data_IF_432162542226
#
_entry.id   IF_432162542226
#
_cell.length_a   1.000
_cell.length_b   1.000
_cell.length_c   1.000
_cell.angle_alpha   90.00
_cell.angle_beta   90.00
_cell.angle_gamma   90.00
#
_symmetry.space_group_name_H-M   'P 1'
#
loop_
_entity.id
_entity.type
_entity.pdbx_description
1 polymer ?
#
# COMPACT_ATOMS: atom_id res chain seq x y z
N UNK A 1 2.29 12.05 20.44
CA UNK A 1 1.78 12.05 19.41
C UNK A 1 2.05 11.96 18.24
N UNK A 2 2.90 11.84 17.09
CA UNK A 2 2.87 12.22 15.98
C UNK A 2 1.70 12.17 14.72
N UNK A 3 1.33 12.99 14.40
CA UNK A 3 0.46 12.81 13.74
C UNK A 3 0.56 12.84 12.39
N UNK A 4 0.47 11.67 11.51
CA UNK A 4 0.95 11.40 10.41
C UNK A 4 0.58 11.92 9.15
N UNK A 5 0.74 12.94 8.78
CA UNK A 5 -0.17 13.22 7.40
C UNK A 5 -0.42 12.01 6.74
N UNK A 6 -1.70 11.73 6.47
CA UNK A 6 -1.84 10.68 5.38
C UNK A 6 -2.34 11.41 3.94
N UNK A 7 -2.00 12.70 3.95
CA UNK A 7 -2.68 13.74 2.80
C UNK A 7 -1.67 14.10 1.88
N UNK A 8 -1.26 13.71 0.52
CA UNK A 8 -0.59 14.01 -0.66
C UNK A 8 -1.71 15.60 -1.36
N UNK A 9 -0.53 16.34 -1.66
CA UNK A 9 -1.42 17.39 -2.67
C UNK A 9 -1.55 17.39 -3.81
N UNK A 10 -0.41 16.33 -4.56
CA UNK A 10 -0.86 16.00 -5.51
C UNK A 10 -0.02 14.39 -5.83
N UNK A 11 0.08 13.75 -7.28
CA UNK A 11 0.13 12.63 -6.98
C UNK A 11 1.81 12.60 -7.27
N UNK A 12 2.03 10.82 -6.97
CA UNK A 12 3.31 10.49 -6.58
C UNK A 12 3.97 11.22 -5.24
N UNK A 13 3.64 12.37 -4.87
CA UNK A 13 4.24 12.47 -3.42
C UNK A 13 4.04 11.64 -2.06
N UNK A 14 3.27 10.48 -2.00
CA UNK A 14 3.03 9.56 -0.70
C UNK A 14 2.45 8.08 -1.70
N UNK A 15 3.46 7.20 -1.50
CA UNK A 15 3.19 5.76 -1.86
C UNK A 15 2.68 5.10 -0.51
N UNK A 16 1.76 4.57 -0.18
CA UNK A 16 1.54 3.41 0.85
C UNK A 16 2.07 2.05 0.04
N UNK A 17 2.77 1.34 1.11
CA UNK A 17 2.72 0.14 0.58
C UNK A 17 2.26 -1.05 1.58
N UNK A 18 1.29 -1.70 1.13
CA UNK A 18 0.69 -2.85 1.92
C UNK A 18 1.44 -4.28 1.34
N UNK A 19 1.80 -5.18 2.48
CA UNK A 19 2.02 -6.80 2.35
C UNK A 19 1.17 -7.45 3.00
N UNK A 20 0.30 -7.94 2.54
CA UNK A 20 -0.61 -9.43 3.10
C UNK A 20 -0.02 -10.09 3.28
N UNK A 21 0.24 -11.67 4.30
CA UNK A 21 0.10 -12.37 4.25
C UNK A 21 -1.43 -13.57 4.05
N UNK A 22 -1.73 -14.02 2.87
CA UNK A 22 -2.62 -14.63 2.98
C UNK A 22 -1.99 -16.40 3.13
N UNK A 23 -2.62 -16.98 3.71
CA UNK A 23 -2.40 -18.72 4.48
C UNK A 23 -3.13 -19.67 3.13
N UNK A 24 -2.62 -20.24 2.61
CA UNK A 24 -3.01 -21.00 1.86
C UNK A 24 -3.09 -23.03 1.97
N UNK A 25 -3.98 -23.44 1.73
CA UNK A 25 -4.03 -25.11 2.14
C UNK A 25 -2.68 -25.88 1.67
N UNK A 26 -1.72 -25.47 0.95
CA UNK A 26 -0.60 -25.33 0.15
C UNK A 26 0.57 -24.90 1.03
N UNK A 27 0.41 -23.74 1.82
CA UNK A 27 1.41 -22.86 2.50
C UNK A 27 1.10 -21.31 2.61
N UNK A 28 2.55 -20.67 2.24
CA UNK A 28 2.54 -19.20 2.72
C UNK A 28 2.32 -18.22 1.36
N UNK A 29 1.39 -17.73 0.85
CA UNK A 29 1.59 -16.44 -0.39
C UNK A 29 1.58 -15.18 0.11
N UNK A 30 2.56 -14.17 -0.13
CA UNK A 30 3.08 -12.76 -0.19
C UNK A 30 2.24 -12.01 -1.07
N UNK A 31 1.01 -11.49 -0.89
CA UNK A 31 0.94 -10.62 -1.63
C UNK A 31 1.27 -8.84 -1.17
N UNK A 32 1.99 -7.78 -2.16
CA UNK A 32 2.79 -7.05 -2.14
C UNK A 32 1.51 -6.39 -2.66
N UNK A 33 1.54 -4.30 -2.19
CA UNK A 33 0.79 -3.39 -3.16
C UNK A 33 1.30 -2.35 -2.77
N UNK A 34 1.45 -1.63 -3.93
CA UNK A 34 1.83 0.28 -3.95
C UNK A 34 0.57 0.62 -4.44
N UNK A 35 0.15 1.36 -3.55
CA UNK A 35 -0.89 2.57 -3.42
C UNK A 35 -0.58 3.92 -3.66
N UNK A 36 -0.67 4.38 -4.36
CA UNK A 36 -0.61 6.07 -4.75
C UNK A 36 -1.79 6.84 -3.81
N UNK A 37 -1.46 7.41 -2.98
CA UNK A 37 -2.49 8.12 -1.72
C UNK A 37 -3.32 9.00 -1.96
N UNK A 38 -2.89 10.11 -3.11
CA UNK A 38 -3.48 10.88 -4.19
C UNK A 38 -4.67 10.89 -4.64
N UNK A 39 -4.27 9.59 -5.64
CA UNK A 39 -4.95 9.25 -6.91
C UNK A 39 -5.94 7.80 -6.16
N UNK A 40 -5.64 7.23 -4.76
CA UNK A 40 -6.17 5.61 -4.31
C UNK A 40 -6.21 4.48 -5.82
N UNK A 41 -5.37 5.10 -6.40
CA UNK A 41 -4.44 4.03 -7.25
C UNK A 41 -3.41 2.97 -7.24
N UNK A 42 -3.54 1.69 -7.25
CA UNK A 42 -2.42 0.71 -7.36
C UNK A 42 -1.40 1.20 -8.50
N UNK A 43 -0.65 1.42 -8.59
CA UNK A 43 0.75 1.46 -9.14
C UNK A 43 1.44 -0.08 -9.23
N UNK A 44 1.28 -0.98 -8.98
CA UNK A 44 1.87 -2.47 -8.99
C UNK A 44 1.62 -3.37 -7.81
N UNK A 45 1.67 -4.81 -8.21
CA UNK A 45 1.64 -5.85 -7.85
C UNK A 45 3.03 -6.77 -7.78
#
# INVERSE_FOLDING_TARGET
MGQRDFTAAAPNQLWVADITYCRTFAGWVYAAFIIDVFSRRVLGW
#
